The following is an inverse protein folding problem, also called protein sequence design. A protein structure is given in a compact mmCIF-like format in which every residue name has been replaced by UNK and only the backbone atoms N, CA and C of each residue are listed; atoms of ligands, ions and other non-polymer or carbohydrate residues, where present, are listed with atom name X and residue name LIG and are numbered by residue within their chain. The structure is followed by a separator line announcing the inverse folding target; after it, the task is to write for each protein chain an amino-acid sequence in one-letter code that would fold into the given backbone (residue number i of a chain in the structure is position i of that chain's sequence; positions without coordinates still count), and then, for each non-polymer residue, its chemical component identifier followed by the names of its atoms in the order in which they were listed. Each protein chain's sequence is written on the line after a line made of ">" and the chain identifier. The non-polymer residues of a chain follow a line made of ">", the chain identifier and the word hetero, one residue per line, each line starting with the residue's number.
data_IF_641874369209
#
_entry.id   IF_641874369209
#
_cell.length_a   1.000
_cell.length_b   1.000
_cell.length_c   1.000
_cell.angle_alpha   90.00
_cell.angle_beta   90.00
_cell.angle_gamma   90.00
#
_symmetry.space_group_name_H-M   'P 1'
#
loop_
_entity.id
_entity.type
_entity.pdbx_description
1 polymer ?
#
# COMPACT_ATOMS: atom_id res chain seq x y z
N UNK A 1 11.85 9.11 12.22
CA UNK A 1 11.47 9.79 11.45
C UNK A 1 10.89 10.57 11.33
N UNK A 2 10.25 11.21 12.42
CA UNK A 2 9.48 12.68 12.07
C UNK A 2 9.92 14.08 12.21
N UNK A 3 11.70 13.28 12.55
CA UNK A 3 12.85 14.76 13.22
C UNK A 3 13.17 14.67 11.13
N UNK A 4 13.54 13.77 10.68
CA UNK A 4 13.67 13.85 9.13
C UNK A 4 12.67 14.92 8.11
N UNK A 5 11.64 14.20 8.70
CA UNK A 5 9.71 14.71 8.07
C UNK A 5 9.96 16.28 8.18
N UNK A 6 9.90 16.86 9.64
CA UNK A 6 10.41 18.24 10.19
C UNK A 6 11.30 18.75 9.24
N UNK A 7 12.95 18.44 9.22
CA UNK A 7 14.11 19.09 9.16
C UNK A 7 14.39 19.13 7.71
N UNK A 8 14.25 18.19 6.59
CA UNK A 8 14.47 17.83 5.58
C UNK A 8 13.53 18.83 4.85
N UNK A 9 14.44 19.73 3.87
CA UNK A 9 14.03 20.22 2.83
C UNK A 9 13.22 19.35 1.99
N UNK A 10 12.15 19.81 0.78
CA UNK A 10 11.41 19.26 -0.09
C UNK A 10 11.86 17.89 -1.17
N UNK A 11 11.52 17.34 -1.33
CA UNK A 11 12.04 16.12 -1.93
C UNK A 11 13.82 15.90 -2.00
N UNK A 12 14.36 15.70 -0.47
CA UNK A 12 15.40 15.70 -0.19
C UNK A 12 15.75 14.13 0.08
N UNK A 13 16.29 13.38 -0.47
CA UNK A 13 16.84 11.71 0.25
C UNK A 13 17.37 12.49 1.42
N UNK A 14 17.34 11.11 2.38
CA UNK A 14 18.28 11.35 3.71
C UNK A 14 19.47 11.23 3.69
N UNK A 15 20.11 10.53 3.01
CA UNK A 15 21.20 10.76 2.81
C UNK A 15 22.37 12.03 2.56
N UNK A 16 21.61 12.98 1.33
CA UNK A 16 21.81 14.25 1.18
C UNK A 16 21.80 14.79 2.50
N UNK A 17 20.39 14.83 3.32
CA UNK A 17 19.76 15.77 4.59
C UNK A 17 20.75 15.52 5.43
N UNK A 18 21.31 14.06 5.88
CA UNK A 18 22.22 13.71 6.63
C UNK A 18 23.47 14.78 6.83
N UNK A 19 24.50 14.56 5.83
CA UNK A 19 25.57 15.26 5.00
C UNK A 19 25.30 16.44 5.71
N UNK A 20 23.76 17.62 5.48
CA UNK A 20 24.14 18.64 5.32
C UNK A 20 23.71 19.01 6.82
N UNK A 21 23.33 17.83 7.77
CA UNK A 21 23.33 18.01 9.36
C UNK A 21 24.21 18.36 9.88
N UNK A 22 24.41 19.66 10.42
CA UNK A 22 25.87 20.37 11.43
C UNK A 22 26.02 19.32 12.49
N UNK A 23 27.62 18.48 12.30
CA UNK A 23 27.26 17.72 13.26
C UNK A 23 26.92 16.40 13.17
N UNK A 24 26.69 15.95 11.59
CA UNK A 24 26.01 15.01 11.02
C UNK A 24 25.61 13.71 12.35
N UNK A 25 25.77 12.65 11.87
CA UNK A 25 25.21 11.26 12.64
C UNK A 25 25.10 11.24 14.16
N UNK A 26 26.52 12.05 14.86
CA UNK A 26 26.47 11.99 16.16
C UNK A 26 25.68 13.17 16.78
N UNK A 27 25.20 14.12 16.09
CA UNK A 27 24.43 15.18 16.29
C UNK A 27 23.07 14.39 16.48
N UNK A 28 22.43 14.01 15.48
CA UNK A 28 21.47 13.02 15.08
C UNK A 28 21.56 12.34 16.10
N UNK A 29 22.22 11.46 16.84
CA UNK A 29 21.57 10.70 18.12
C UNK A 29 21.65 11.25 18.93
N UNK A 30 22.25 12.42 19.54
CA UNK A 30 22.19 13.55 20.54
C UNK A 30 20.72 13.84 20.46
N UNK A 31 20.54 13.90 19.47
CA UNK A 31 18.58 14.73 19.40
C UNK A 31 17.64 13.99 19.76
N UNK A 32 18.34 12.31 18.96
CA UNK A 32 16.52 11.58 19.04
C UNK A 32 16.77 10.67 20.72
N UNK A 33 18.13 10.09 20.92
CA UNK A 33 18.67 9.14 21.74
C UNK A 33 18.78 10.30 23.00
N UNK A 34 19.21 11.17 23.38
CA UNK A 34 19.66 11.94 24.10
C UNK A 34 18.63 12.98 25.06
N UNK A 35 17.85 12.85 23.85
CA UNK A 35 16.52 14.32 23.65
C UNK A 35 16.94 15.42 24.10
N UNK A 36 18.00 15.84 23.20
CA UNK A 36 18.47 17.18 23.55
C UNK A 36 18.48 18.11 23.43
N UNK A 37 17.05 17.57 22.22
CA UNK A 37 16.35 19.36 21.83
C UNK A 37 14.88 19.00 22.71
N UNK A 38 14.19 18.30 23.71
CA UNK A 38 13.16 18.10 24.52
C UNK A 38 11.93 17.84 23.45
N UNK A 39 12.28 16.79 22.18
CA UNK A 39 11.76 17.25 21.07
C UNK A 39 10.72 16.00 20.97
N UNK A 40 11.16 14.77 21.99
CA UNK A 40 10.62 13.03 21.51
C UNK A 40 9.23 12.95 21.76
N UNK A 41 8.98 13.39 22.95
CA UNK A 41 7.04 13.32 23.21
C UNK A 41 6.49 13.92 22.18
N UNK A 42 7.04 15.17 21.55
CA UNK A 42 6.00 15.87 20.67
C UNK A 42 6.05 14.76 19.18
N UNK A 43 7.15 14.38 19.09
CA UNK A 43 7.41 13.65 17.58
C UNK A 43 6.59 12.60 17.97
N UNK A 44 6.64 11.81 18.77
CA UNK A 44 5.63 10.89 19.19
C UNK A 44 3.91 11.33 19.09
N UNK A 45 3.74 12.15 19.51
CA UNK A 45 2.43 12.40 19.06
C UNK A 45 1.95 13.24 17.91
N UNK A 46 2.56 13.14 16.92
CA UNK A 46 2.86 13.85 15.57
C UNK A 46 2.58 12.48 15.09
N UNK A 47 3.92 11.26 15.39
CA UNK A 47 3.30 10.21 14.68
C UNK A 47 1.79 9.46 15.14
N UNK A 48 1.60 9.62 16.15
CA UNK A 48 0.45 8.97 16.60
C UNK A 48 -1.00 9.67 15.61
N UNK A 49 -0.68 11.00 15.68
CA UNK A 49 -2.04 11.70 14.92
C UNK A 49 -1.83 11.54 12.91
N UNK A 50 -0.43 11.01 12.57
CA UNK A 50 -0.36 10.37 11.48
C UNK A 50 -0.76 9.53 11.14
N UNK A 51 -0.67 8.18 12.11
CA UNK A 51 -1.42 7.13 12.11
C UNK A 51 -2.56 6.93 12.17
N UNK A 52 -3.44 7.47 13.26
CA UNK A 52 -4.92 7.65 13.05
C UNK A 52 -5.72 8.49 12.14
N UNK A 53 -4.82 9.54 11.28
CA UNK A 53 -5.17 10.15 10.30
C UNK A 53 -5.12 9.47 8.60
N UNK A 54 -4.47 8.46 8.50
CA UNK A 54 -3.88 7.25 7.62
C UNK A 54 -4.87 6.52 7.93
N UNK A 55 -5.87 6.56 6.50
CA UNK A 55 -7.14 5.82 5.32
C UNK A 55 -6.38 4.94 4.04
N UNK A 56 -6.55 3.90 4.56
CA UNK A 56 -6.22 2.63 3.68
C UNK A 56 -7.78 2.08 2.75
N UNK A 57 -7.81 2.70 1.08
CA UNK A 57 -8.97 2.78 0.71
C UNK A 57 -9.34 1.37 0.04
N UNK A 58 -8.85 0.35 0.14
CA UNK A 58 -8.64 -1.27 0.30
C UNK A 58 -9.24 -2.09 1.63
N UNK A 59 -8.41 -1.13 2.22
CA UNK A 59 -8.82 -2.20 3.76
C UNK A 59 -10.31 -1.33 4.39
N UNK A 60 -10.90 -0.53 3.75
CA UNK A 60 -12.02 0.27 3.98
C UNK A 60 -13.19 -0.60 3.23
N UNK A 61 -12.78 -0.77 1.96
CA UNK A 61 -13.42 -1.61 1.29
C UNK A 61 -13.67 -2.91 1.31
N UNK A 62 -12.89 -3.69 1.86
CA UNK A 62 -12.79 -5.15 2.34
C UNK A 62 -13.47 -4.87 3.66
N UNK A 63 -13.56 -4.33 4.60
CA UNK A 63 -13.95 -4.00 5.80
C UNK A 63 -15.75 -3.48 5.28
N UNK A 64 -15.81 -3.34 4.58
CA UNK A 64 -17.66 -2.38 3.78
C UNK A 64 -17.91 -3.23 3.17
N UNK A 65 -18.65 -4.45 3.34
CA UNK A 65 -19.80 -4.87 2.39
C UNK A 65 -20.27 -4.63 1.46
N UNK A 66 -20.90 -3.55 1.60
CA UNK A 66 -21.49 -2.25 0.41
C UNK A 66 -20.73 -1.98 -0.54
N UNK A 67 -19.24 -2.20 -0.24
CA UNK A 67 -18.24 -1.46 -0.82
C UNK A 67 -17.77 -2.95 -1.85
N UNK A 68 -17.74 -4.00 -1.25
CA UNK A 68 -17.13 -4.44 -1.99
C UNK A 68 -17.98 -5.32 -3.17
N UNK A 69 -19.59 -4.79 -3.17
CA UNK A 69 -20.36 -5.12 -4.40
C UNK A 69 -19.64 -4.36 -5.51
N UNK A 70 -19.06 -3.31 -5.29
CA UNK A 70 -18.26 -2.48 -6.61
C UNK A 70 -17.38 -3.17 -7.24
N UNK A 71 -16.87 -4.01 -6.23
CA UNK A 71 -15.76 -4.58 -6.87
C UNK A 71 -16.01 -6.11 -7.79
N UNK A 72 -17.65 -6.41 -7.75
CA UNK A 72 -17.78 -7.76 -8.81
C UNK A 72 -17.34 -7.76 -10.83
N UNK A 73 -17.18 -8.80 -10.84
CA UNK A 73 -16.97 -9.06 -12.31
C UNK A 73 -17.66 -8.44 -13.48
N UNK A 74 -18.92 -8.56 -13.14
CA UNK A 74 -20.15 -8.54 -13.68
C UNK A 74 -21.37 -7.85 -12.41
N UNK A 75 -22.25 -6.90 -13.20
CA UNK A 75 -23.21 -6.14 -12.07
C UNK A 75 -24.08 -6.80 -12.68
N UNK A 76 -24.74 -7.29 -13.87
CA UNK A 76 -25.85 -7.87 -14.46
C UNK A 76 -25.50 -9.36 -14.08
N UNK A 77 -24.68 -10.10 -13.95
CA UNK A 77 -24.69 -11.55 -13.97
C UNK A 77 -23.48 -12.26 -13.00
N UNK A 78 -23.96 -13.29 -12.32
CA UNK A 78 -23.17 -14.09 -11.38
C UNK A 78 -22.10 -15.20 -11.22
N UNK A 79 -22.21 -14.81 -13.43
CA UNK A 79 -21.52 -16.09 -14.25
C UNK A 79 -20.28 -15.60 -14.13
N UNK A 80 -18.89 -16.23 -14.36
CA UNK A 80 -17.50 -15.87 -14.02
C UNK A 80 -17.36 -15.51 -15.83
N UNK A 81 -17.00 -15.00 -15.91
CA UNK A 81 -16.19 -14.21 -17.37
C UNK A 81 -15.50 -15.87 -18.11
N UNK A 82 -15.96 -16.56 -18.88
CA UNK A 82 -15.56 -18.00 -19.36
C UNK A 82 -13.94 -17.62 -20.23
N UNK A 83 -13.92 -16.32 -20.42
CA UNK A 83 -12.39 -15.91 -21.31
C UNK A 83 -11.67 -15.84 -20.22
N UNK A 84 -11.01 -15.70 -18.87
CA UNK A 84 -10.46 -15.21 -18.24
C UNK A 84 -10.18 -16.66 -17.47
N UNK A 85 -9.36 -17.55 -17.94
CA UNK A 85 -8.86 -18.60 -17.60
C UNK A 85 -8.26 -18.36 -16.93
N UNK A 86 -7.47 -18.83 -15.66
CA UNK A 86 -6.49 -19.15 -14.68
C UNK A 86 -5.27 -20.13 -14.82
N UNK A 87 -4.27 -20.38 -14.96
CA UNK A 87 -3.05 -20.72 -15.00
C UNK A 87 -2.18 -20.32 -13.73
N UNK A 88 -2.03 -21.98 -13.07
CA UNK A 88 -0.63 -22.01 -11.80
C UNK A 88 0.75 -21.48 -12.50
N UNK A 89 1.08 -20.68 -11.53
CA UNK A 89 2.55 -19.57 -11.98
C UNK A 89 3.05 -20.06 -10.65
N UNK A 90 4.56 -21.18 -10.35
CA UNK A 90 4.84 -21.53 -9.01
C UNK A 90 4.51 -22.00 -8.12
N UNK A 91 3.39 -20.61 -6.99
CA UNK A 91 2.71 -21.07 -5.60
C UNK A 91 1.84 -19.92 -6.14
N UNK A 92 1.52 -19.45 -7.34
CA UNK A 92 0.49 -17.93 -7.41
C UNK A 92 -0.31 -18.32 -8.42
N UNK A 93 -1.48 -18.21 -8.57
CA UNK A 93 -2.24 -18.29 -10.12
C UNK A 93 -2.44 -16.99 -10.99
N UNK A 94 -2.36 -16.70 -12.23
CA UNK A 94 -2.55 -15.61 -12.94
C UNK A 94 -3.55 -16.11 -14.36
N UNK A 95 -3.67 -14.86 -15.16
CA UNK A 95 -4.43 -15.17 -16.18
C UNK A 95 -3.85 -16.13 -17.01
N UNK A 96 -4.06 -16.66 -18.12
CA UNK A 96 -3.62 -17.28 -19.19
C UNK A 96 -3.39 -16.52 -20.39
N UNK A 97 -2.53 -16.96 -20.52
CA UNK A 97 -1.65 -15.69 -21.97
C UNK A 97 -2.41 -16.45 -23.34
N UNK A 98 -2.51 -15.35 -24.37
CA UNK A 98 -3.36 -16.00 -25.30
C UNK A 98 -2.96 -17.55 -26.25
N UNK A 99 -1.40 -17.94 -25.92
CA UNK A 99 -1.10 -19.01 -26.27
C UNK A 99 -1.84 -20.65 -25.53
N UNK A 100 -2.33 -19.85 -24.31
CA UNK A 100 -2.55 -21.07 -22.96
C UNK A 100 -3.81 -20.76 -22.83
N UNK A 101 -4.60 -20.16 -23.95
CA UNK A 101 -6.51 -20.38 -23.70
C UNK A 101 -6.41 -21.42 -23.97
N UNK A 102 -7.43 -22.25 -23.28
CA UNK A 102 -8.47 -23.10 -24.04
C UNK A 102 -9.65 -23.03 -25.06
N UNK A 103 -10.14 -22.84 -26.17
CA UNK A 103 -11.31 -22.57 -26.97
C UNK A 103 -12.65 -22.25 -26.04
N UNK A 104 -13.20 -21.60 -25.69
CA UNK A 104 -14.80 -21.74 -25.02
C UNK A 104 -15.73 -22.01 -26.16
N UNK A 105 -16.79 -22.67 -25.78
CA UNK A 105 -17.76 -23.76 -26.48
C UNK A 105 -18.71 -23.21 -25.72
N UNK A 106 -19.89 -22.02 -25.84
CA UNK A 106 -21.34 -22.31 -24.68
C UNK A 106 -22.00 -23.26 -25.58
N UNK A 107 -22.77 -24.10 -24.49
CA UNK A 107 -23.51 -24.76 -25.00
C UNK A 107 -24.84 -24.05 -24.19
N UNK A 108 -26.01 -23.85 -24.79
CA UNK A 108 -27.30 -23.31 -24.36
C UNK A 108 -27.98 -24.67 -23.15
N UNK A 109 -27.87 -24.16 -22.48
CA UNK A 109 -28.92 -24.99 -21.55
C UNK A 109 -30.52 -24.97 -21.89
N UNK A 110 -30.98 -26.00 -22.40
CA UNK A 110 -32.29 -25.80 -22.57
C UNK A 110 -32.82 -26.01 -21.47
N UNK A 111 -33.48 -25.26 -21.13
CA UNK A 111 -34.18 -25.27 -20.11
C UNK A 111 -36.05 -25.60 -20.08
#
# INVERSE_FOLDING_TARGET
>A
MMFYIRTADKLTRTAPWLENLEGGIDYLKAVIIDDKLGLNAHLEEEMARLREAVVCEWTETVNTPSAQTRFKHFINSDKRDPNVQMVPEREQHRPATPYERIPVTLVEDNA
#
